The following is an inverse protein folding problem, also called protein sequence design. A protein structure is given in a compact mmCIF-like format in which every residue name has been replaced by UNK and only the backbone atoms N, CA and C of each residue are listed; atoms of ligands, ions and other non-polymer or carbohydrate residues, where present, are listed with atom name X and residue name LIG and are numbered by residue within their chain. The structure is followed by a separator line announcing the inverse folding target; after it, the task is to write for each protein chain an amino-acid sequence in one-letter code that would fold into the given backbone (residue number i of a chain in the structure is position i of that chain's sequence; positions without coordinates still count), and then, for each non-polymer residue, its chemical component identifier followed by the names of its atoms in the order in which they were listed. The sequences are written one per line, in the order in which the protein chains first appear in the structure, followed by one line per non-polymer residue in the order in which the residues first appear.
data_IF_690414048663
#
_entry.id   IF_690414048663
#
_cell.length_a   1.000
_cell.length_b   1.000
_cell.length_c   1.000
_cell.angle_alpha   90.00
_cell.angle_beta   90.00
_cell.angle_gamma   90.00
#
_symmetry.space_group_name_H-M   'P 1'
#
loop_
_entity.id
_entity.type
_entity.pdbx_description
1 polymer ?
#
# COMPACT_ATOMS: atom_id res chain seq x y z
N UNK A 1 35.34 -16.97 21.94
CA UNK A 1 33.65 -17.30 21.23
C UNK A 1 34.00 -15.63 21.00
N UNK A 2 33.60 -15.16 19.65
CA UNK A 2 32.99 -14.04 18.98
C UNK A 2 31.42 -13.54 19.59
N UNK A 3 31.60 -13.27 20.60
CA UNK A 3 30.58 -12.74 20.77
C UNK A 3 29.46 -11.80 20.18
N UNK A 4 28.70 -12.11 19.24
CA UNK A 4 27.63 -11.12 18.65
C UNK A 4 27.00 -10.30 19.34
N UNK A 5 26.83 -9.05 19.47
CA UNK A 5 25.74 -8.57 20.55
C UNK A 5 24.51 -8.12 18.98
N UNK A 6 23.46 -8.56 19.25
CA UNK A 6 22.69 -8.32 18.13
C UNK A 6 21.90 -6.91 18.21
N UNK A 7 22.29 -6.19 16.92
CA UNK A 7 21.75 -4.87 17.33
C UNK A 7 20.13 -4.57 16.83
N UNK A 8 19.71 -3.90 17.62
CA UNK A 8 18.11 -4.03 17.09
C UNK A 8 17.83 -2.74 16.23
N UNK A 9 17.10 -2.98 14.99
CA UNK A 9 16.97 -2.12 13.62
C UNK A 9 15.46 -1.42 13.64
N UNK A 10 14.66 -0.69 14.57
CA UNK A 10 13.39 -0.08 14.48
C UNK A 10 12.86 0.27 12.71
N UNK A 11 12.30 -0.47 12.08
CA UNK A 11 12.04 -0.26 10.80
C UNK A 11 10.85 0.78 11.01
N UNK A 12 10.19 0.80 11.69
CA UNK A 12 9.24 1.94 12.18
C UNK A 12 9.61 3.35 12.62
N UNK A 13 10.65 3.33 12.97
CA UNK A 13 11.54 4.94 13.42
C UNK A 13 11.96 6.10 11.94
N UNK A 14 11.36 6.81 12.45
CA UNK A 14 11.60 8.04 11.30
C UNK A 14 13.06 8.19 10.95
N UNK A 15 14.21 7.91 12.25
CA UNK A 15 15.49 7.83 11.53
C UNK A 15 16.11 6.60 10.98
N UNK A 16 15.40 5.53 10.65
CA UNK A 16 15.96 4.42 10.26
C UNK A 16 16.27 4.88 8.75
N UNK A 17 17.66 4.26 8.19
CA UNK A 17 17.69 4.97 7.07
C UNK A 17 17.55 3.93 6.08
N UNK A 18 16.46 3.93 5.13
CA UNK A 18 16.08 2.90 4.26
C UNK A 18 17.09 3.43 2.85
N UNK A 19 17.13 2.28 1.45
CA UNK A 19 17.26 2.64 0.04
C UNK A 19 16.43 3.62 -0.18
N UNK A 20 17.34 4.58 -1.01
CA UNK A 20 16.41 5.20 -2.01
C UNK A 20 15.72 6.49 -0.87
N UNK A 21 15.25 7.60 -1.72
CA UNK A 21 14.50 8.45 -1.45
C UNK A 21 13.54 8.56 -0.65
N UNK A 22 12.04 8.04 -1.09
CA UNK A 22 10.94 7.66 -0.48
C UNK A 22 10.32 6.38 -0.37
N UNK A 23 11.44 5.90 0.36
CA UNK A 23 10.75 4.19 0.28
C UNK A 23 9.98 3.96 1.49
N UNK A 24 8.98 4.74 1.87
CA UNK A 24 8.27 4.69 3.33
C UNK A 24 7.21 5.97 3.24
N UNK A 25 6.19 5.82 3.78
CA UNK A 25 5.17 6.58 3.86
C UNK A 25 4.65 6.90 5.85
N UNK A 26 4.21 7.74 5.71
CA UNK A 26 4.56 8.47 7.29
C UNK A 26 2.97 8.10 7.55
N UNK A 27 2.93 7.51 8.69
CA UNK A 27 1.20 7.29 9.18
C UNK A 27 1.35 8.30 10.53
N UNK A 28 0.59 8.72 10.57
CA UNK A 28 0.28 10.32 11.25
C UNK A 28 -0.88 9.64 12.66
N UNK A 29 -0.69 9.94 13.51
CA UNK A 29 -1.95 9.76 14.49
C UNK A 29 -1.30 9.90 16.06
N UNK A 30 -1.76 8.90 16.79
CA UNK A 30 -1.37 8.99 18.54
C UNK A 30 -0.43 8.09 18.71
N UNK A 31 0.33 6.67 17.60
CA UNK A 31 1.17 6.22 17.36
C UNK A 31 1.67 6.86 16.14
N UNK A 32 2.63 7.38 15.86
CA UNK A 32 3.14 7.62 14.32
C UNK A 32 4.47 6.65 14.15
N UNK A 33 4.31 6.09 13.06
CA UNK A 33 5.03 5.20 12.54
C UNK A 33 5.58 5.20 11.20
N UNK A 34 7.26 4.92 10.99
CA UNK A 34 7.04 5.07 9.22
C UNK A 34 6.73 3.66 8.73
N UNK A 35 6.01 3.50 7.68
CA UNK A 35 5.61 2.07 6.63
C UNK A 35 6.04 2.20 5.86
N UNK A 36 5.90 0.70 5.38
CA UNK A 36 6.17 0.55 2.97
C UNK A 36 4.52 1.09 2.60
N UNK A 37 4.68 1.32 1.59
CA UNK A 37 3.69 2.22 0.82
C UNK A 37 2.62 0.78 0.78
N UNK A 38 1.31 0.75 0.95
CA UNK A 38 0.39 -0.26 0.37
C UNK A 38 -0.10 -0.12 -1.34
N UNK A 39 -0.69 -0.93 -2.16
CA UNK A 39 -1.22 -0.72 -2.84
C UNK A 39 -0.90 -1.59 -4.22
N UNK A 40 0.47 -2.07 -4.32
CA UNK A 40 0.33 -2.76 -5.38
C UNK A 40 0.01 -3.86 -5.29
N UNK A 41 -1.11 -3.79 -5.97
CA UNK A 41 -2.48 -5.58 -6.06
C UNK A 41 -1.62 -6.25 -6.90
N UNK A 42 -0.77 -5.97 -8.53
CA UNK A 42 -0.72 -6.96 -9.20
C UNK A 42 0.46 -7.37 -8.75
N UNK A 43 1.67 -6.58 -7.91
CA UNK A 43 3.17 -6.83 -7.42
C UNK A 43 3.79 -7.17 -8.68
N UNK A 44 3.42 -5.68 -9.33
CA UNK A 44 4.27 -5.01 -11.24
C UNK A 44 5.52 -4.27 -9.98
N UNK A 45 5.28 -4.40 -9.05
CA UNK A 45 6.18 -2.70 -8.57
C UNK A 45 6.31 -1.78 -8.70
N UNK A 46 4.86 -1.25 -9.27
CA UNK A 46 4.35 -0.04 -9.74
C UNK A 46 3.66 0.22 -9.06
N UNK A 47 2.70 1.02 -7.71
CA UNK A 47 1.75 1.89 -7.49
C UNK A 47 1.12 2.65 -8.64
N UNK A 48 -0.16 2.25 -8.82
CA UNK A 48 -0.58 3.50 -9.92
C UNK A 48 -2.15 3.13 -9.84
N UNK A 49 -2.82 4.81 -9.68
CA UNK A 49 -4.59 4.68 -9.61
C UNK A 49 -4.83 4.47 -10.83
N UNK A 50 -4.33 5.14 -11.75
CA UNK A 50 -4.82 4.75 -13.22
C UNK A 50 -4.15 5.02 -14.39
N UNK A 51 -4.25 4.58 -15.99
CA UNK A 51 -3.53 4.20 -16.84
C UNK A 51 -3.73 2.47 -17.00
N UNK A 52 -2.85 2.35 -18.00
CA UNK A 52 -2.44 0.49 -18.02
C UNK A 52 -1.97 -0.35 -16.97
N UNK A 53 -2.10 -1.00 -16.61
CA UNK A 53 -2.06 -1.81 -15.31
C UNK A 53 -1.78 -1.25 -14.34
N UNK A 54 -3.37 -0.25 -13.79
CA UNK A 54 -3.51 0.13 -12.73
C UNK A 54 -3.54 -1.03 -11.70
N UNK A 55 -3.71 -0.93 -10.58
CA UNK A 55 -3.81 -1.02 -9.24
C UNK A 55 -5.20 -1.57 -8.98
N UNK A 56 -6.07 -0.42 -9.07
CA UNK A 56 -7.31 -0.55 -8.94
C UNK A 56 -8.57 -1.15 -9.50
N UNK A 57 -7.79 -1.64 -10.79
CA UNK A 57 -8.87 -2.53 -11.59
C UNK A 57 -8.97 -4.11 -11.03
N UNK A 58 -7.92 -4.53 -10.38
CA UNK A 58 -7.87 -6.12 -9.87
C UNK A 58 -8.70 -5.76 -8.58
N UNK A 59 -8.85 -4.38 -7.82
CA UNK A 59 -9.45 -4.38 -6.67
C UNK A 59 -10.97 -4.42 -7.12
N UNK A 60 -11.76 -3.80 -8.53
CA UNK A 60 -12.77 -3.81 -9.00
C UNK A 60 -13.03 -5.62 -9.19
N UNK A 61 -12.20 -5.87 -10.15
CA UNK A 61 -12.44 -7.44 -10.33
C UNK A 61 -12.98 -8.80 -8.84
N UNK A 62 -11.73 -8.02 -7.69
CA UNK A 62 -12.01 -9.12 -6.92
C UNK A 62 -13.85 -9.03 -6.03
N UNK A 63 -14.09 -7.75 -6.23
CA UNK A 63 -15.36 -7.51 -5.75
C UNK A 63 -16.70 -7.86 -7.16
N UNK A 64 -16.04 -8.33 -8.06
CA UNK A 64 -17.55 -9.14 -9.23
C UNK A 64 -16.74 -8.28 -10.38
N UNK A 65 -15.85 -7.43 -10.65
CA UNK A 65 -15.13 -6.32 -11.87
C UNK A 65 -16.67 -5.46 -12.77
N UNK A 66 -17.33 -5.76 -12.36
CA UNK A 66 -18.83 -4.52 -12.68
C UNK A 66 -19.42 -3.85 -12.59
N UNK A 67 -19.79 -4.32 -10.91
CA UNK A 67 -20.28 -3.57 -9.58
C UNK A 67 -20.14 -2.78 -8.29
N UNK A 68 -19.45 -1.77 -8.92
CA UNK A 68 -18.32 -1.13 -8.06
C UNK A 68 -19.12 -1.04 -6.20
N UNK A 69 -20.22 -1.72 -5.88
CA UNK A 69 -20.37 -1.85 -4.59
C UNK A 69 -20.67 -3.46 -4.12
N UNK A 70 -20.15 -4.22 -4.52
CA UNK A 70 -19.83 -5.29 -4.29
C UNK A 70 -18.57 -5.21 -3.01
N UNK A 71 -19.03 -6.32 -2.18
CA UNK A 71 -17.35 -6.91 -1.28
C UNK A 71 -17.44 -8.28 -1.63
N UNK A 72 -16.31 -8.28 -1.11
CA UNK A 72 -15.47 -9.81 -1.09
C UNK A 72 -14.56 -9.81 0.61
N UNK A 73 -14.97 -11.18 1.25
CA UNK A 73 -14.66 -11.09 2.68
C UNK A 73 -13.69 -12.32 2.47
N UNK A 74 -12.38 -11.67 3.17
CA UNK A 74 -11.31 -12.31 3.51
C UNK A 74 -9.61 -11.28 2.81
N UNK A 75 -8.59 -12.26 3.63
CA UNK A 75 -7.59 -11.39 3.16
C UNK A 75 -7.53 -11.63 1.82
N UNK A 76 -6.81 -10.57 0.94
CA UNK A 76 -6.07 -10.83 -0.21
C UNK A 76 -5.03 -9.98 -0.50
N UNK A 77 -4.85 -9.65 -1.53
CA UNK A 77 -3.68 -8.51 -2.37
C UNK A 77 -4.92 -7.23 -2.47
N UNK A 78 -5.94 -7.92 -2.47
CA UNK A 78 -7.01 -6.52 -2.68
C UNK A 78 -7.35 -5.95 -1.91
N UNK A 79 -7.26 -6.64 -0.66
CA UNK A 79 -7.60 -6.22 0.85
C UNK A 79 -6.24 -4.84 1.00
N UNK A 80 -6.35 -3.73 0.66
CA UNK A 80 -5.07 -3.14 0.61
C UNK A 80 -5.23 -2.56 2.32
N UNK A 81 -6.23 -2.19 3.05
CA UNK A 81 -6.30 -1.67 4.29
C UNK A 81 -6.35 -2.87 5.44
N UNK A 82 -5.93 -3.81 4.56
CA UNK A 82 -6.09 -5.52 5.45
C UNK A 82 -6.91 -5.84 6.72
N UNK A 83 -8.52 -4.83 5.92
CA UNK A 83 -9.43 -5.29 7.54
C UNK A 83 -10.28 -6.79 7.24
N UNK A 84 -9.79 -7.64 6.06
CA UNK A 84 -10.53 -8.78 5.72
C UNK A 84 -11.84 -8.63 4.73
N UNK A 85 -12.16 -6.96 4.16
CA UNK A 85 -13.13 -7.01 3.42
C UNK A 85 -12.60 -6.12 2.30
N UNK A 86 -12.70 -6.44 1.24
CA UNK A 86 -12.59 -5.70 -0.28
C UNK A 86 -13.38 -4.75 -0.34
N UNK A 87 -13.59 -3.57 -0.87
CA UNK A 87 -14.22 -2.50 -0.82
C UNK A 87 -13.62 -1.49 -2.43
N UNK A 88 -14.63 -1.41 -3.27
CA UNK A 88 -14.03 -0.75 -4.27
C UNK A 88 -14.95 1.13 -4.51
N UNK A 89 -15.65 0.85 -3.15
CA UNK A 89 -16.50 2.77 -3.15
C UNK A 89 -16.81 2.43 -1.89
N UNK A 90 -17.06 3.65 -1.25
CA UNK A 90 -18.04 3.63 -0.12
C UNK A 90 -16.79 3.84 1.01
N UNK A 91 -17.02 4.24 2.12
CA UNK A 91 -16.11 4.53 3.43
C UNK A 91 -15.39 3.53 3.84
N UNK A 92 -14.12 3.78 3.57
CA UNK A 92 -12.87 2.61 3.61
C UNK A 92 -12.50 1.37 2.56
N UNK A 93 -12.68 2.07 1.24
CA UNK A 93 -12.54 1.37 0.46
C UNK A 93 -11.26 1.44 -0.35
N UNK A 94 -10.55 0.23 -0.82
CA UNK A 94 -9.13 -0.18 -0.64
C UNK A 94 -8.50 0.51 -2.00
N UNK A 95 -9.44 0.82 -2.86
CA UNK A 95 -9.37 2.00 -3.91
C UNK A 95 -8.60 3.25 -3.24
N UNK A 96 -9.64 3.98 -2.89
CA UNK A 96 -9.01 5.18 -1.59
C UNK A 96 -7.49 5.68 -0.98
N UNK A 97 -7.39 3.84 -0.55
CA UNK A 97 -5.72 3.61 0.22
C UNK A 97 -4.78 3.62 -0.46
N UNK A 98 -5.36 2.74 -2.01
CA UNK A 98 -4.34 2.95 -3.25
C UNK A 98 -3.93 4.23 -3.44
N UNK A 99 -4.45 5.31 -3.80
CA UNK A 99 -4.85 6.32 -4.59
C UNK A 99 -3.80 7.44 -3.02
N UNK A 100 -4.06 7.26 -1.85
CA UNK A 100 -3.18 7.54 -0.88
C UNK A 100 -1.28 7.51 -1.10
N UNK A 101 -1.23 6.21 -1.41
CA UNK A 101 0.18 5.89 -1.62
C UNK A 101 0.88 6.64 -2.88
N UNK A 102 0.31 6.71 -3.46
CA UNK A 102 0.63 7.59 -4.85
C UNK A 102 0.31 9.33 -4.97
N UNK A 103 0.10 9.56 -3.97
CA UNK A 103 -0.08 11.10 -3.38
C UNK A 103 -1.42 11.59 -3.22
N UNK A 104 -2.21 10.86 -2.82
CA UNK A 104 -3.54 11.26 -2.28
C UNK A 104 -4.74 12.01 -3.27
N UNK A 105 -4.45 12.65 -3.76
CA UNK A 105 -5.55 13.23 -4.79
C UNK A 105 -5.07 13.91 -6.34
N UNK A 106 -3.72 13.42 -6.46
CA UNK A 106 -3.38 13.28 -8.48
C UNK A 106 -3.12 11.65 -8.44
N UNK A 107 -4.00 11.58 -9.49
CA UNK A 107 -4.76 10.01 -9.78
C UNK A 107 -3.48 9.51 -10.88
N UNK A 108 -2.45 10.23 -11.49
CA UNK A 108 -1.46 10.31 -12.38
C UNK A 108 -0.28 9.98 -11.81
N UNK A 109 -0.13 10.31 -10.57
CA UNK A 109 1.14 9.76 -9.90
C UNK A 109 1.62 8.47 -9.92
N UNK A 110 2.65 8.09 -9.94
CA UNK A 110 3.08 6.33 -9.76
C UNK A 110 3.92 6.46 -8.82
N UNK A 111 4.10 5.37 -7.72
CA UNK A 111 5.28 4.96 -7.37
C UNK A 111 5.97 3.99 -7.88
N UNK A 112 7.07 3.73 -7.78
CA UNK A 112 8.12 2.95 -8.07
C UNK A 112 8.84 2.07 -7.15
N UNK A 113 9.04 0.75 -6.63
CA UNK A 113 10.00 0.17 -5.88
C UNK A 113 11.41 0.41 -5.93
N UNK A 114 12.19 0.61 -5.00
CA UNK A 114 13.50 0.90 -5.28
C UNK A 114 14.27 -0.45 -4.82
N UNK A 115 15.09 -0.80 -5.10
CA UNK A 115 15.83 -2.10 -4.87
C UNK A 115 17.62 -1.60 -5.16
N UNK A 116 18.02 -1.87 -3.68
CA UNK A 116 19.79 -1.70 -3.47
C UNK A 116 20.30 -2.01 -5.03
#
# INVERSE_FOLDING_TARGET
LLGYTPTTIDLAAAGTLMYGSDARISVTGTFPAEALWAGDVSFDGVVKYTGVANDRDPILLSIGGVVPTGTTTGYSAADVDLNGVVKYTGAGNDRDRLLQSVGGVVPTATRVEQLP
#
